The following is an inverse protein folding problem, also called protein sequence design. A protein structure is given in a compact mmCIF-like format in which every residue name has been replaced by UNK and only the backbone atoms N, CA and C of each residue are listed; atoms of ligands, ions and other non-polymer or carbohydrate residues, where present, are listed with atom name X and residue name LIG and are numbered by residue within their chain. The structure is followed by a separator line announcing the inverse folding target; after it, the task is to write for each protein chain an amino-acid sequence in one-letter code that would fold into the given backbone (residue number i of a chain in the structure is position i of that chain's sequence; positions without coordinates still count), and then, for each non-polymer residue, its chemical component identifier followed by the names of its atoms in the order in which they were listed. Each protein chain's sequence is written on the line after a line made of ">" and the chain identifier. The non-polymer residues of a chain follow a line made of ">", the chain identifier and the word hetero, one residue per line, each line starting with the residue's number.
data_IF_050429910827
#
_entry.id   IF_050429910827
#
_cell.length_a   1.000
_cell.length_b   1.000
_cell.length_c   1.000
_cell.angle_alpha   90.00
_cell.angle_beta   90.00
_cell.angle_gamma   90.00
#
_symmetry.space_group_name_H-M   'P 1'
#
loop_
_entity.id
_entity.type
_entity.pdbx_description
1 polymer ?
#
# COMPACT_ATOMS: atom_id res chain seq x y z
N UNK A 1 22.08 47.34 19.63
CA UNK A 1 22.68 45.77 20.89
C UNK A 1 22.48 44.57 20.11
N UNK A 2 23.10 43.91 20.22
CA UNK A 2 23.28 42.67 19.70
C UNK A 2 22.88 41.35 20.53
N UNK A 3 21.08 40.98 20.31
CA UNK A 3 20.84 39.97 21.51
C UNK A 3 20.95 38.68 21.49
N UNK A 4 20.97 38.16 20.58
CA UNK A 4 20.84 36.41 20.15
C UNK A 4 22.46 36.40 19.05
N UNK A 5 22.76 35.28 20.25
CA UNK A 5 23.87 34.81 18.85
C UNK A 5 23.76 32.85 19.08
N UNK A 6 22.82 32.56 18.01
CA UNK A 6 23.17 31.00 17.90
C UNK A 6 23.64 30.55 17.29
N UNK A 7 24.44 29.15 17.51
CA UNK A 7 25.33 28.75 16.77
C UNK A 7 25.27 26.79 17.29
N UNK A 8 25.26 26.33 15.89
CA UNK A 8 24.94 24.80 16.26
C UNK A 8 25.66 24.19 17.72
N UNK A 9 25.94 23.30 17.93
CA UNK A 9 25.99 22.76 19.07
C UNK A 9 26.92 23.95 20.43
N UNK A 10 26.30 25.16 20.14
CA UNK A 10 26.59 26.01 21.66
C UNK A 10 28.10 26.60 21.57
N UNK A 11 28.18 27.02 20.94
CA UNK A 11 30.06 27.02 19.95
C UNK A 11 30.20 28.83 20.54
N UNK A 12 30.93 29.33 21.69
CA UNK A 12 30.95 30.10 22.31
C UNK A 12 31.94 30.97 21.82
N UNK A 13 32.82 30.23 20.85
CA UNK A 13 33.90 30.72 20.04
C UNK A 13 33.44 31.55 18.87
N UNK A 14 32.24 30.60 18.33
CA UNK A 14 31.67 31.27 16.88
C UNK A 14 30.89 32.74 17.15
N UNK A 15 30.03 32.75 18.32
CA UNK A 15 29.34 33.51 19.19
C UNK A 15 30.25 35.00 19.41
N UNK A 16 31.39 33.97 19.71
CA UNK A 16 32.40 35.93 20.01
C UNK A 16 33.04 36.32 19.10
N UNK A 17 33.55 35.45 18.15
CA UNK A 17 33.92 35.94 16.69
C UNK A 17 32.90 36.96 16.05
N UNK A 18 31.43 36.51 15.96
CA UNK A 18 30.64 37.60 15.09
C UNK A 18 30.44 38.56 15.88
N UNK A 19 30.67 38.85 17.30
CA UNK A 19 30.11 39.93 18.23
C UNK A 19 31.35 41.23 18.17
N UNK A 20 33.32 40.46 17.79
CA UNK A 20 33.84 40.89 17.72
C UNK A 20 33.85 41.67 16.15
N UNK A 21 33.82 41.25 15.10
CA UNK A 21 33.00 41.44 13.69
C UNK A 21 32.13 42.73 13.79
N UNK A 22 31.01 42.78 14.40
CA UNK A 22 30.08 43.72 14.62
C UNK A 22 30.43 44.89 15.17
N UNK A 23 31.88 44.43 16.30
CA UNK A 23 31.51 45.75 16.99
C UNK A 23 33.65 46.48 16.26
N UNK A 24 34.32 45.67 15.52
CA UNK A 24 34.92 46.83 14.62
C UNK A 24 34.42 47.14 13.38
N UNK A 25 33.08 46.78 12.91
CA UNK A 25 32.09 47.44 11.89
C UNK A 25 31.30 48.25 12.61
N UNK A 26 31.72 48.81 13.67
CA UNK A 26 30.72 49.45 14.61
C UNK A 26 29.53 49.84 14.26
N UNK A 27 28.78 48.12 14.10
CA UNK A 27 27.47 48.03 14.03
C UNK A 27 26.46 48.28 15.28
N UNK A 28 26.76 47.76 16.32
CA UNK A 28 26.71 47.42 17.61
C UNK A 28 27.12 48.37 18.92
N UNK A 29 26.93 48.71 19.92
CA UNK A 29 27.16 49.56 20.72
C UNK A 29 27.33 48.58 22.22
N UNK A 30 26.56 47.05 21.91
CA UNK A 30 26.34 46.30 23.36
C UNK A 30 25.52 45.26 22.72
N UNK A 31 26.05 44.14 23.61
CA UNK A 31 25.87 42.47 23.38
C UNK A 31 25.17 41.60 24.74
N UNK A 32 24.32 40.68 24.42
CA UNK A 32 24.18 39.91 25.50
C UNK A 32 25.15 38.91 25.89
N UNK A 33 25.57 38.86 27.61
CA UNK A 33 26.71 37.93 27.46
C UNK A 33 26.75 37.01 27.03
N UNK A 34 27.89 36.48 26.45
CA UNK A 34 28.21 35.05 25.67
C UNK A 34 28.25 33.78 26.71
N UNK A 35 26.98 33.02 26.52
CA UNK A 35 26.88 31.91 27.68
C UNK A 35 25.93 31.85 28.89
N UNK A 36 25.47 33.66 28.66
CA UNK A 36 24.34 33.78 29.47
C UNK A 36 22.67 32.90 29.33
N UNK A 37 22.58 32.70 30.01
CA UNK A 37 21.02 32.07 29.88
C UNK A 37 20.07 32.26 28.95
N UNK A 38 19.33 31.72 29.03
CA UNK A 38 17.83 32.04 27.95
C UNK A 38 17.09 33.26 29.08
N UNK A 39 17.26 32.51 30.37
CA UNK A 39 16.36 32.93 31.58
C UNK A 39 17.02 34.36 31.85
N UNK A 40 18.10 34.69 31.73
CA UNK A 40 18.86 35.92 31.94
C UNK A 40 18.45 37.22 31.13
N UNK A 41 16.99 37.63 30.99
CA UNK A 41 16.92 39.14 30.36
C UNK A 41 17.94 40.22 30.61
N UNK A 42 18.37 40.52 31.72
CA UNK A 42 19.35 41.56 31.45
C UNK A 42 20.64 41.51 31.60
N UNK A 43 21.07 39.99 31.14
CA UNK A 43 22.72 39.84 30.72
C UNK A 43 23.35 40.40 29.97
N UNK A 44 23.16 42.05 29.78
CA UNK A 44 23.97 42.75 28.86
C UNK A 44 25.23 43.50 29.21
N UNK A 45 26.42 43.92 28.31
CA UNK A 45 27.33 44.13 28.48
C UNK A 45 27.39 45.28 27.35
N UNK A 46 28.36 46.22 27.63
CA UNK A 46 28.80 47.20 26.74
C UNK A 46 29.70 46.77 25.58
N UNK A 47 30.19 47.63 25.04
CA UNK A 47 31.77 46.52 23.69
C UNK A 47 33.29 46.80 24.44
N UNK A 48 32.55 47.64 25.87
CA UNK A 48 33.86 47.22 26.56
C UNK A 48 33.90 46.01 27.64
N UNK A 49 33.04 45.48 28.01
CA UNK A 49 32.64 44.40 28.87
C UNK A 49 31.42 44.41 29.75
N UNK A 50 31.70 46.05 29.57
CA UNK A 50 30.92 46.57 31.38
C UNK A 50 29.79 45.62 30.99
N UNK A 51 29.30 45.73 32.69
CA UNK A 51 27.53 45.33 32.64
C UNK A 51 26.79 46.46 32.57
N UNK A 52 25.69 46.29 32.07
CA UNK A 52 24.48 46.92 31.50
C UNK A 52 23.76 46.19 32.31
N UNK A 53 23.63 45.59 33.34
CA UNK A 53 22.24 44.95 33.84
C UNK A 53 21.65 45.44 34.73
N UNK A 54 21.98 46.94 35.10
CA UNK A 54 20.70 48.12 35.89
C UNK A 54 20.21 48.41 34.52
N UNK A 55 20.01 48.73 33.34
CA UNK A 55 19.80 49.09 32.52
C UNK A 55 18.35 48.46 31.77
N UNK A 56 17.09 49.49 31.67
CA UNK A 56 16.61 49.30 31.01
C UNK A 56 16.13 49.66 29.89
N UNK A 57 15.75 48.40 28.52
CA UNK A 57 15.59 48.61 26.83
C UNK A 57 14.29 47.97 26.35
N UNK A 58 14.25 48.45 25.16
CA UNK A 58 12.80 48.56 24.65
C UNK A 58 13.30 48.10 23.25
N UNK A 59 12.13 47.67 22.33
CA UNK A 59 12.85 47.43 21.38
C UNK A 59 11.02 47.58 20.52
N UNK A 60 11.32 47.91 19.09
CA UNK A 60 10.03 48.14 18.11
C UNK A 60 9.45 46.18 17.96
N UNK A 61 8.46 46.13 18.51
CA UNK A 61 8.54 44.19 18.19
C UNK A 61 6.58 44.89 17.65
N UNK A 62 6.49 44.06 16.75
CA UNK A 62 4.93 43.78 15.87
C UNK A 62 4.51 42.53 15.83
N UNK A 63 3.81 42.37 16.16
CA UNK A 63 3.34 41.12 16.44
C UNK A 63 1.88 41.09 15.99
N UNK A 64 1.06 40.16 15.22
CA UNK A 64 -0.37 39.87 15.15
C UNK A 64 -0.83 39.04 16.31
N UNK A 65 -2.41 38.91 16.65
CA UNK A 65 -2.60 37.75 17.49
C UNK A 65 -2.17 36.84 17.20
N UNK A 66 -2.46 35.91 15.55
CA UNK A 66 -2.00 34.62 15.12
C UNK A 66 -0.84 34.86 14.64
N UNK A 67 0.10 35.29 15.12
CA UNK A 67 1.80 34.96 14.35
C UNK A 67 1.95 33.90 15.69
N UNK A 68 2.69 32.80 15.04
CA UNK A 68 3.28 32.35 15.96
C UNK A 68 4.50 32.73 16.33
N UNK A 69 4.49 32.82 17.96
CA UNK A 69 5.43 33.13 18.71
C UNK A 69 6.88 32.07 18.59
N UNK A 70 8.27 32.81 18.45
CA UNK A 70 9.57 32.70 18.94
C UNK A 70 9.99 32.97 20.32
N UNK A 71 9.91 32.09 20.99
CA UNK A 71 10.57 32.29 22.19
C UNK A 71 11.92 33.14 22.69
N UNK A 72 11.50 34.14 23.23
CA UNK A 72 12.40 35.42 23.66
C UNK A 72 13.36 35.69 24.28
N UNK A 73 14.19 35.50 24.14
CA UNK A 73 15.25 34.83 25.38
C UNK A 73 15.71 36.28 26.25
N UNK A 74 15.29 37.97 25.68
CA UNK A 74 15.59 38.75 26.48
C UNK A 74 14.40 39.75 26.35
N UNK A 75 13.75 39.79 25.60
CA UNK A 75 12.48 40.90 25.67
C UNK A 75 11.16 39.96 25.46
N UNK A 76 10.98 39.77 27.22
CA UNK A 76 9.74 38.84 27.46
C UNK A 76 8.51 39.66 27.58
N UNK A 77 8.36 40.85 28.09
CA UNK A 77 7.55 41.67 28.20
C UNK A 77 6.87 42.11 27.12
N UNK A 78 5.79 41.89 26.16
CA UNK A 78 5.41 42.77 25.32
C UNK A 78 4.47 43.68 25.72
N UNK A 79 4.09 44.62 25.23
CA UNK A 79 2.84 45.86 24.93
C UNK A 79 2.59 45.68 23.96
N UNK A 80 1.46 45.23 23.26
CA UNK A 80 0.97 45.53 22.16
C UNK A 80 0.11 46.45 21.71
N UNK A 81 -0.29 47.39 22.50
CA UNK A 81 -0.60 48.82 22.24
C UNK A 81 0.42 49.47 21.31
N UNK A 82 1.64 49.43 22.37
CA UNK A 82 2.88 50.10 21.71
C UNK A 82 3.30 49.66 20.59
N UNK A 83 3.53 48.31 20.69
CA UNK A 83 4.10 47.90 19.45
C UNK A 83 5.60 47.62 20.07
N UNK A 84 5.94 47.02 21.29
CA UNK A 84 6.92 47.49 22.19
C UNK A 84 7.07 46.03 23.38
N UNK A 85 8.60 45.31 23.19
CA UNK A 85 8.74 44.63 24.12
C UNK A 85 10.08 45.10 24.67
N UNK A 86 10.19 45.04 25.96
CA UNK A 86 11.29 45.23 27.33
C UNK A 86 12.03 43.95 28.17
N UNK A 87 13.10 44.19 28.15
CA UNK A 87 13.74 43.45 29.17
C UNK A 87 13.87 43.48 30.30
N UNK A 88 13.07 44.17 30.84
CA UNK A 88 12.32 44.30 32.80
C UNK A 88 11.04 43.88 32.15
N UNK A 89 10.20 44.03 33.37
CA UNK A 89 8.88 43.58 33.66
C UNK A 89 8.11 45.50 34.29
N UNK A 90 7.26 45.85 33.03
CA UNK A 90 7.00 47.08 33.04
C UNK A 90 5.80 47.22 34.18
N UNK A 91 5.15 48.23 34.03
CA UNK A 91 3.94 48.43 34.88
C UNK A 91 2.96 48.11 34.77
N UNK A 92 2.43 48.03 32.83
CA UNK A 92 1.80 47.40 32.25
C UNK A 92 2.14 46.94 30.86
N UNK A 93 1.84 45.55 30.99
CA UNK A 93 2.18 44.84 29.66
C UNK A 93 0.97 44.05 28.63
N UNK A 94 0.78 43.72 27.75
CA UNK A 94 -0.18 42.86 27.54
C UNK A 94 -0.43 41.38 27.22
N UNK A 95 1.34 40.54 27.20
CA UNK A 95 1.34 39.36 27.42
C UNK A 95 2.83 39.31 27.64
N UNK A 96 3.42 37.84 28.00
CA UNK A 96 4.62 37.11 28.12
C UNK A 96 5.04 36.66 27.10
N UNK A 97 5.99 36.90 26.08
CA UNK A 97 6.63 36.53 25.34
C UNK A 97 7.31 34.97 25.73
N UNK A 98 7.28 34.14 26.66
CA UNK A 98 8.17 33.34 27.21
C UNK A 98 7.66 31.44 26.73
N UNK A 99 6.21 31.50 26.39
CA UNK A 99 5.73 30.19 26.02
C UNK A 99 6.22 30.07 24.46
N UNK A 100 6.59 28.78 24.10
CA UNK A 100 6.79 28.46 22.61
C UNK A 100 5.87 27.73 21.77
N UNK A 101 5.21 27.93 21.11
CA UNK A 101 4.37 27.69 19.90
C UNK A 101 3.11 27.59 20.50
N UNK A 102 2.59 28.59 20.96
CA UNK A 102 1.36 29.24 21.29
C UNK A 102 1.26 31.12 20.46
N UNK A 103 0.35 30.99 19.79
CA UNK A 103 -0.11 32.42 19.23
C UNK A 103 -0.34 32.96 20.41
N UNK A 104 -0.78 34.65 20.35
CA UNK A 104 -0.55 35.72 21.61
C UNK A 104 -2.32 35.48 22.39
N UNK A 105 -3.11 34.57 21.96
CA UNK A 105 -4.42 33.81 21.96
C UNK A 105 -4.16 33.01 23.11
N UNK A 106 -3.43 32.50 23.09
CA UNK A 106 -3.06 31.33 23.93
C UNK A 106 -2.67 29.70 23.09
N UNK A 107 -3.50 29.84 22.17
CA UNK A 107 -3.82 28.96 21.53
C UNK A 107 -2.42 28.01 20.69
N UNK A 108 -2.36 26.67 21.12
CA UNK A 108 -1.51 25.62 20.24
C UNK A 108 -1.88 25.71 18.91
N UNK A 109 -0.71 25.67 17.92
CA UNK A 109 -0.68 25.70 16.50
C UNK A 109 -1.30 25.14 16.46
N UNK A 110 -3.12 25.11 15.77
CA UNK A 110 -4.18 24.19 15.79
C UNK A 110 -3.79 23.38 14.15
N UNK A 111 -2.52 23.09 13.60
CA UNK A 111 -1.84 22.65 12.48
C UNK A 111 -1.32 21.64 12.92
N UNK A 112 -2.12 20.67 12.17
CA UNK A 112 -1.34 19.60 12.45
C UNK A 112 -0.17 19.09 11.34
N UNK A 113 0.83 17.71 11.43
CA UNK A 113 1.69 17.91 10.55
C UNK A 113 0.90 16.99 9.60
N UNK A 114 1.23 17.24 8.10
CA UNK A 114 0.83 16.40 7.11
C UNK A 114 2.19 15.35 6.62
N UNK A 115 2.23 14.39 6.91
CA UNK A 115 3.57 13.98 6.78
C UNK A 115 3.65 13.10 5.49
N UNK A 116 2.67 13.51 4.20
CA UNK A 116 2.88 13.19 2.81
C UNK A 116 3.78 13.96 2.45
N UNK A 117 2.58 15.44 2.16
CA UNK A 117 2.72 17.02 1.66
C UNK A 117 3.75 17.45 2.07
N UNK A 118 4.22 16.70 3.34
CA UNK A 118 5.44 17.50 4.12
C UNK A 118 5.12 19.00 4.55
N UNK A 119 3.99 19.83 4.75
CA UNK A 119 3.86 21.10 5.97
C UNK A 119 2.29 20.48 6.93
N UNK A 120 2.32 21.91 7.68
CA UNK A 120 1.28 22.40 8.36
C UNK A 120 0.01 22.50 8.12
N UNK A 121 -0.95 21.43 8.05
CA UNK A 121 -2.13 21.95 7.48
C UNK A 121 -2.92 22.03 9.03
N UNK A 122 -4.76 22.02 8.64
CA UNK A 122 -5.69 22.41 10.03
C UNK A 122 -5.89 20.91 10.36
N UNK A 123 -6.02 19.96 9.69
CA UNK A 123 -6.53 18.46 9.92
C UNK A 123 -5.85 17.30 9.44
N UNK A 124 -5.43 16.51 9.91
CA UNK A 124 -5.33 15.32 9.26
C UNK A 124 -5.72 14.09 9.49
N UNK A 125 -6.04 13.20 8.24
CA UNK A 125 -6.54 12.01 8.25
C UNK A 125 -5.61 10.73 8.20
N UNK A 126 -6.01 9.33 8.91
CA UNK A 126 -5.03 8.33 8.80
C UNK A 126 -5.25 7.66 7.75
N UNK A 127 -4.14 7.61 6.98
CA UNK A 127 -3.94 6.69 5.71
C UNK A 127 -2.93 5.88 5.71
N UNK A 128 -2.64 5.15 4.74
CA UNK A 128 -1.51 3.47 4.87
C UNK A 128 -1.06 4.38 2.80
N UNK A 129 0.25 3.75 3.68
CA UNK A 129 1.38 3.77 2.41
C UNK A 129 1.96 2.56 2.10
N UNK A 130 2.26 2.07 1.27
CA UNK A 130 3.03 0.38 1.53
C UNK A 130 2.93 -0.12 2.81
N UNK A 131 1.69 -0.34 3.34
CA UNK A 131 1.32 -0.63 4.99
C UNK A 131 1.65 -0.08 5.50
N UNK A 132 2.11 0.88 5.39
CA UNK A 132 2.79 1.84 7.20
C UNK A 132 1.48 3.31 6.91
N UNK A 133 1.26 3.34 8.39
CA UNK A 133 0.60 4.27 8.59
C UNK A 133 1.36 6.31 8.60
N UNK A 134 0.67 7.06 7.64
CA UNK A 134 0.62 8.68 7.54
C UNK A 134 -0.39 9.34 7.84
N UNK A 135 0.06 10.16 8.21
CA UNK A 135 -1.09 11.13 8.70
C UNK A 135 -1.10 12.27 7.24
N UNK A 136 -2.26 12.71 6.45
CA UNK A 136 -2.44 13.12 5.67
C UNK A 136 -3.43 14.22 5.56
N UNK A 137 -3.06 16.08 4.81
CA UNK A 137 -4.65 16.80 4.96
C UNK A 137 -5.51 16.43 4.36
N UNK A 138 -6.43 16.31 5.53
CA UNK A 138 -7.94 15.83 4.89
C UNK A 138 -8.79 16.48 3.80
N UNK A 139 -8.37 17.47 3.34
CA UNK A 139 -8.73 18.06 2.08
C UNK A 139 -7.88 17.95 0.48
N UNK A 140 -6.75 16.89 0.92
CA UNK A 140 -6.32 16.72 -0.04
C UNK A 140 -5.53 14.95 0.11
N UNK A 141 -6.68 14.22 -0.56
CA UNK A 141 -6.61 12.74 -0.46
C UNK A 141 -6.84 12.16 -1.71
N UNK A 142 -6.14 13.06 -2.86
CA UNK A 142 -6.28 12.55 -4.13
C UNK A 142 -5.72 11.48 -4.57
N UNK A 143 -4.62 11.12 -3.87
CA UNK A 143 -3.67 10.05 -4.59
C UNK A 143 -4.34 8.56 -3.19
N UNK A 144 -5.05 8.67 -2.76
CA UNK A 144 -5.70 7.64 -1.75
C UNK A 144 -6.88 7.18 -2.14
N UNK A 145 -7.62 6.00 -1.91
CA UNK A 145 -8.81 5.20 -2.05
C UNK A 145 -9.30 4.74 -0.87
N UNK A 146 -10.51 4.90 -0.38
CA UNK A 146 -11.38 4.60 0.59
C UNK A 146 -11.71 3.07 0.23
N UNK A 147 -10.85 2.61 1.25
CA UNK A 147 -11.26 1.10 1.18
C UNK A 147 -12.32 0.49 2.14
N UNK A 148 -13.58 0.07 1.86
CA UNK A 148 -14.61 -0.18 3.46
C UNK A 148 -14.31 -0.98 4.02
N UNK A 149 -13.55 -2.30 3.27
CA UNK A 149 -13.47 -3.28 4.24
C UNK A 149 -12.59 -3.21 5.21
N UNK A 150 -11.30 -2.58 4.97
CA UNK A 150 -10.86 -1.96 6.28
C UNK A 150 -10.73 -0.72 6.79
N UNK A 151 -12.07 0.04 6.76
CA UNK A 151 -12.37 1.27 7.10
C UNK A 151 -11.43 2.67 6.93
N UNK A 152 -10.56 2.49 5.65
CA UNK A 152 -8.98 3.51 5.80
C UNK A 152 -8.75 3.92 4.66
N UNK A 153 -8.21 5.02 4.58
CA UNK A 153 -7.57 5.16 3.03
C UNK A 153 -6.39 4.53 2.71
N UNK A 154 -6.01 4.15 1.87
CA UNK A 154 -4.69 3.25 1.28
C UNK A 154 -5.05 3.92 -0.50
N UNK A 155 -2.52 4.46 -0.18
CA UNK A 155 -2.57 4.79 -1.41
C UNK A 155 -2.68 4.34 -2.85
N UNK A 156 -3.15 4.68 -3.63
CA UNK A 156 -3.27 4.24 -4.75
C UNK A 156 -2.45 3.22 -5.06
N UNK A 157 -1.37 3.14 -5.01
CA UNK A 157 -0.24 2.10 -5.88
C UNK A 157 -0.54 0.83 -4.89
N UNK A 158 -1.01 0.73 -3.36
CA UNK A 158 -0.98 -0.12 -2.73
C UNK A 158 -2.74 -0.75 -3.18
N UNK A 159 -3.39 -0.28 -4.12
CA UNK A 159 -4.74 -0.68 -4.20
C UNK A 159 -4.60 -1.46 -5.58
N UNK A 160 -5.85 -2.74 -6.05
CA UNK A 160 -6.01 -2.75 -7.25
C UNK A 160 -7.76 -3.14 -6.92
N UNK A 161 -7.97 -3.60 -7.76
CA UNK A 161 -9.47 -3.48 -8.72
C UNK A 161 -9.50 -4.88 -8.44
N UNK A 162 -11.04 -5.76 -8.11
CA UNK A 162 -11.17 -7.03 -8.20
C UNK A 162 -12.13 -6.90 -9.40
N UNK A 163 -11.65 -8.28 -10.61
CA UNK A 163 -12.30 -8.48 -11.80
C UNK A 163 -13.32 -8.52 -12.11
N UNK A 164 -14.47 -8.88 -10.81
CA UNK A 164 -15.09 -9.33 -10.88
C UNK A 164 -16.33 -8.28 -10.39
N UNK A 165 -16.23 -7.55 -9.40
CA UNK A 165 -16.89 -6.86 -8.80
C UNK A 165 -16.53 -5.21 -9.09
N UNK A 166 -15.61 -5.06 -9.36
CA UNK A 166 -14.86 -3.33 -9.66
C UNK A 166 -14.47 -3.04 -8.28
N UNK A 167 -14.67 -3.34 -7.03
CA UNK A 167 -14.33 -2.54 -5.60
C UNK A 167 -13.01 -2.83 -5.81
N UNK A 168 -12.25 -1.41 -5.24
CA UNK A 168 -11.00 -1.35 -5.27
C UNK A 168 -10.67 -2.12 -3.52
N UNK A 169 -9.47 -2.94 -3.86
CA UNK A 169 -9.08 -3.98 -2.65
C UNK A 169 -7.47 -3.69 -2.33
N UNK A 170 -7.02 -3.60 -1.01
CA UNK A 170 -5.77 -3.43 -0.76
C UNK A 170 -4.43 -4.82 -1.78
N UNK A 171 -4.08 -4.67 -2.46
CA UNK A 171 -3.07 -5.30 -2.90
C UNK A 171 -2.68 -7.01 -2.33
N UNK A 172 -2.44 -6.77 -0.75
CA UNK A 172 -2.16 -7.45 -0.03
C UNK A 172 -3.57 -8.55 0.81
N UNK A 173 -4.21 -8.41 0.01
CA UNK A 173 -5.77 -9.07 0.66
C UNK A 173 -6.06 -9.70 -0.73
N UNK A 174 -5.54 -8.98 -2.12
CA UNK A 174 -6.10 -9.75 -3.06
C UNK A 174 -5.83 -11.33 -3.34
N UNK A 175 -6.70 -11.66 -4.06
CA UNK A 175 -6.53 -13.36 -4.21
C UNK A 175 -6.47 -13.35 -5.82
N UNK A 176 -5.37 -14.14 -6.34
CA UNK A 176 -5.15 -14.24 -7.69
C UNK A 176 -5.02 -15.68 -8.28
N UNK A 177 -5.72 -15.69 -9.23
CA UNK A 177 -6.33 -16.95 -10.16
C UNK A 177 -4.78 -17.10 -11.01
N UNK A 178 -5.15 -18.62 -11.32
CA UNK A 178 -3.39 -18.86 -11.77
C UNK A 178 -4.33 -19.64 -13.33
N UNK A 179 -5.92 -19.24 -13.06
CA UNK A 179 -6.26 -19.67 -14.30
C UNK A 179 -6.82 -18.82 -15.59
N UNK A 180 -7.72 -17.58 -14.70
CA UNK A 180 -7.77 -16.44 -15.46
C UNK A 180 -6.39 -15.16 -15.76
N UNK A 181 -6.01 -15.32 -14.99
CA UNK A 181 -4.78 -14.50 -14.20
C UNK A 181 -4.60 -13.19 -13.80
N UNK A 182 -6.05 -13.32 -13.07
CA UNK A 182 -6.65 -12.32 -12.27
C UNK A 182 -6.77 -11.52 -10.78
N UNK A 183 -7.00 -10.72 -10.59
CA UNK A 183 -7.43 -10.45 -9.15
C UNK A 183 -8.64 -10.11 -8.27
N UNK A 184 -8.91 -10.94 -7.21
CA UNK A 184 -10.10 -10.65 -6.87
C UNK A 184 -10.38 -10.80 -5.31
N UNK A 185 -11.24 -10.01 -4.66
CA UNK A 185 -11.55 -9.68 -3.36
C UNK A 185 -11.98 -10.70 -2.56
N UNK A 186 -12.56 -11.93 -3.31
CA UNK A 186 -12.73 -13.04 -2.16
C UNK A 186 -12.65 -14.48 -3.15
N UNK A 187 -12.70 -15.71 -2.27
CA UNK A 187 -13.34 -16.72 -2.96
C UNK A 187 -14.07 -16.55 -4.08
N UNK A 188 -15.10 -16.76 -3.70
CA UNK A 188 -16.15 -16.83 -4.63
C UNK A 188 -16.44 -15.79 -5.76
N UNK A 189 -15.87 -14.96 -5.90
CA UNK A 189 -15.96 -14.26 -7.30
C UNK A 189 -14.91 -14.81 -8.12
N UNK A 190 -13.73 -15.49 -7.53
CA UNK A 190 -12.88 -16.05 -8.00
C UNK A 190 -13.31 -17.48 -8.84
N UNK A 191 -13.19 -18.12 -7.74
CA UNK A 191 -14.42 -19.46 -8.25
C UNK A 191 -15.38 -19.22 -9.71
N UNK A 192 -16.41 -18.16 -9.36
CA UNK A 192 -17.35 -18.12 -10.41
C UNK A 192 -16.46 -17.91 -11.57
N UNK A 193 -15.66 -16.71 -11.39
CA UNK A 193 -14.71 -16.49 -12.96
C UNK A 193 -13.78 -17.47 -13.43
N UNK A 194 -13.55 -18.62 -12.54
CA UNK A 194 -12.64 -19.38 -13.13
C UNK A 194 -13.82 -20.24 -13.36
N UNK A 195 -14.91 -20.62 -13.22
CA UNK A 195 -15.92 -21.54 -13.70
C UNK A 195 -16.28 -20.96 -14.71
N UNK A 196 -16.44 -19.71 -15.26
CA UNK A 196 -17.02 -19.55 -16.58
C UNK A 196 -15.76 -19.88 -17.39
N UNK A 197 -14.46 -19.19 -17.04
CA UNK A 197 -13.92 -19.30 -18.42
C UNK A 197 -13.24 -20.81 -18.38
N UNK A 198 -13.00 -21.66 -17.57
CA UNK A 198 -13.39 -23.02 -17.93
C UNK A 198 -14.53 -23.57 -18.88
N UNK A 199 -15.53 -22.83 -18.92
CA UNK A 199 -16.67 -23.07 -19.02
C UNK A 199 -16.66 -22.86 -20.91
N UNK A 200 -15.90 -21.82 -21.26
CA UNK A 200 -15.54 -21.35 -22.29
C UNK A 200 -14.70 -21.86 -23.07
N UNK A 201 -13.44 -22.11 -22.29
CA UNK A 201 -12.17 -22.28 -22.94
C UNK A 201 -11.41 -23.67 -22.99
N UNK A 202 -11.97 -24.41 -21.69
CA UNK A 202 -11.38 -25.39 -21.70
C UNK A 202 -12.53 -26.53 -22.01
N UNK A 203 -12.11 -28.09 -22.01
CA UNK A 203 -12.75 -29.31 -22.42
C UNK A 203 -13.25 -29.88 -21.54
N UNK A 204 -14.86 -30.30 -20.99
CA UNK A 204 -14.79 -31.24 -19.96
C UNK A 204 -14.91 -32.81 -20.12
N UNK A 205 -14.40 -33.93 -19.04
CA UNK A 205 -14.99 -35.07 -19.56
C UNK A 205 -15.76 -35.16 -18.42
N UNK A 206 -17.17 -35.69 -18.83
CA UNK A 206 -18.09 -36.46 -18.22
C UNK A 206 -17.50 -37.60 -17.48
N UNK A 207 -17.16 -38.19 -17.84
CA UNK A 207 -16.76 -39.57 -17.13
C UNK A 207 -16.02 -39.28 -16.25
N UNK A 208 -15.08 -38.20 -15.89
CA UNK A 208 -14.08 -38.04 -14.90
C UNK A 208 -14.72 -36.86 -14.18
N UNK A 209 -15.72 -36.04 -14.59
CA UNK A 209 -16.25 -34.97 -14.11
C UNK A 209 -15.24 -33.53 -13.71
N UNK A 210 -14.49 -33.71 -14.69
CA UNK A 210 -13.20 -32.19 -14.31
C UNK A 210 -13.10 -31.64 -15.81
N UNK A 211 -12.53 -30.70 -15.53
CA UNK A 211 -11.88 -29.91 -16.83
C UNK A 211 -10.75 -30.31 -17.26
N UNK A 212 -10.25 -30.08 -18.57
CA UNK A 212 -9.06 -29.98 -18.88
C UNK A 212 -8.48 -29.17 -19.98
N UNK A 213 -7.41 -28.36 -19.89
CA UNK A 213 -7.14 -27.47 -20.90
C UNK A 213 -6.59 -27.36 -22.20
N UNK A 214 -6.34 -28.44 -22.91
CA UNK A 214 -5.49 -29.18 -24.15
C UNK A 214 -7.09 -30.27 -24.63
N UNK A 215 -7.04 -30.13 -25.95
CA UNK A 215 -8.01 -30.86 -26.17
C UNK A 215 -7.82 -32.26 -26.47
N UNK A 216 -6.55 -32.41 -26.55
CA UNK A 216 -5.67 -33.86 -26.59
C UNK A 216 -5.48 -34.43 -25.59
N UNK A 217 -6.05 -33.92 -24.44
CA UNK A 217 -5.77 -34.62 -22.94
C UNK A 217 -7.98 -34.56 -23.14
N UNK A 218 -8.36 -34.58 -23.50
CA UNK A 218 -9.97 -35.45 -24.13
C UNK A 218 -10.08 -36.49 -25.07
N UNK A 219 -10.74 -37.62 -24.66
CA UNK A 219 -11.38 -38.32 -26.02
C UNK A 219 -12.48 -38.91 -25.52
N UNK A 220 -13.02 -39.97 -26.08
CA UNK A 220 -14.27 -40.90 -26.14
C UNK A 220 -14.18 -41.92 -25.58
N UNK A 221 -15.32 -42.40 -24.81
CA UNK A 221 -15.80 -43.42 -24.35
C UNK A 221 -17.34 -44.36 -24.87
N UNK A 222 -17.57 -45.60 -25.33
CA UNK A 222 -19.03 -45.48 -25.18
C UNK A 222 -18.95 -46.87 -23.55
N UNK A 223 -19.47 -45.49 -23.07
CA UNK A 223 -20.69 -46.32 -21.69
C UNK A 223 -21.94 -46.89 -21.83
N UNK A 224 -21.84 -48.23 -21.60
CA UNK A 224 -23.29 -49.34 -21.82
C UNK A 224 -24.11 -48.62 -20.38
N UNK A 225 -25.09 -48.22 -21.06
CA UNK A 225 -26.43 -48.16 -20.40
C UNK A 225 -27.37 -49.05 -19.68
N UNK A 226 -27.56 -49.75 -19.16
CA UNK A 226 -27.82 -50.89 -18.75
C UNK A 226 -29.98 -50.59 -18.83
N UNK A 227 -30.38 -49.70 -18.25
CA UNK A 227 -31.68 -49.47 -18.36
C UNK A 227 -32.04 -48.69 -19.98
N UNK A 228 -31.14 -48.28 -20.87
CA UNK A 228 -31.60 -48.03 -22.01
C UNK A 228 -31.10 -49.33 -23.09
N UNK A 229 -30.27 -50.23 -22.65
CA UNK A 229 -29.73 -51.00 -23.34
C UNK A 229 -29.05 -50.37 -24.38
N UNK A 230 -28.39 -49.46 -24.62
CA UNK A 230 -27.61 -48.81 -25.65
C UNK A 230 -26.05 -48.29 -24.54
N UNK A 231 -25.11 -48.09 -25.63
CA UNK A 231 -23.69 -47.48 -25.52
C UNK A 231 -24.68 -45.88 -25.24
N UNK A 232 -24.18 -44.84 -24.82
CA UNK A 232 -23.34 -43.53 -24.81
C UNK A 232 -22.04 -43.33 -25.31
N UNK A 233 -22.03 -42.42 -26.47
CA UNK A 233 -20.31 -41.89 -26.07
C UNK A 233 -20.47 -40.60 -25.28
N UNK A 234 -19.23 -40.27 -24.64
CA UNK A 234 -19.34 -39.79 -23.37
C UNK A 234 -17.50 -38.99 -22.98
N UNK A 235 -17.08 -38.08 -22.84
CA UNK A 235 -15.68 -37.51 -22.72
C UNK A 235 -15.86 -37.87 -21.89
N UNK A 236 -13.97 -38.48 -21.93
CA UNK A 236 -13.03 -38.97 -21.28
C UNK A 236 -11.37 -38.29 -21.14
N UNK A 237 -11.04 -38.34 -19.67
CA UNK A 237 -9.55 -38.13 -20.26
C UNK A 237 -8.63 -39.42 -21.11
N UNK A 238 -7.52 -38.71 -21.88
CA UNK A 238 -7.00 -39.90 -22.35
C UNK A 238 -6.04 -40.68 -21.71
N UNK A 239 -5.68 -40.21 -20.35
CA UNK A 239 -4.64 -40.80 -19.25
C UNK A 239 -6.15 -41.79 -18.29
N UNK A 240 -7.12 -41.27 -18.51
CA UNK A 240 -8.42 -42.26 -17.44
C UNK A 240 -8.11 -43.39 -18.18
N UNK A 241 -9.19 -43.24 -19.81
CA UNK A 241 -8.93 -44.34 -20.63
C UNK A 241 -7.61 -45.32 -20.82
N UNK A 242 -6.54 -44.93 -21.09
CA UNK A 242 -5.43 -45.87 -21.03
C UNK A 242 -5.31 -46.65 -20.12
N UNK A 243 -5.37 -45.83 -18.51
CA UNK A 243 -5.64 -47.10 -17.32
C UNK A 243 -6.98 -47.86 -17.28
N UNK A 244 -7.97 -47.72 -18.11
CA UNK A 244 -9.35 -48.52 -18.17
C UNK A 244 -8.82 -49.57 -18.94
N UNK A 245 -8.09 -49.67 -19.94
CA UNK A 245 -7.42 -50.35 -20.90
C UNK A 245 -6.60 -51.17 -19.89
N UNK A 246 -6.02 -50.47 -19.64
CA UNK A 246 -4.56 -51.52 -19.04
C UNK A 246 -5.31 -52.36 -17.80
N UNK A 247 -6.21 -51.64 -16.95
CA UNK A 247 -6.91 -52.34 -16.28
C UNK A 247 -8.19 -53.64 -16.78
N UNK A 248 -8.21 -53.86 -18.01
CA UNK A 248 -9.08 -54.86 -18.61
C UNK A 248 -10.56 -54.26 -18.42
N UNK A 249 -10.73 -53.42 -17.88
CA UNK A 249 -12.17 -52.57 -17.64
C UNK A 249 -12.60 -51.64 -18.80
N UNK A 250 -12.14 -51.77 -19.75
CA UNK A 250 -12.17 -51.10 -21.39
C UNK A 250 -11.86 -51.67 -22.10
N UNK A 251 -12.59 -51.93 -23.50
CA UNK A 251 -12.01 -52.46 -24.79
C UNK A 251 -12.13 -51.77 -26.08
N UNK A 252 -11.17 -51.92 -26.72
CA UNK A 252 -10.68 -51.11 -28.22
C UNK A 252 -10.99 -51.93 -29.73
N UNK A 253 -12.04 -51.81 -29.98
CA UNK A 253 -12.68 -52.24 -31.57
C UNK A 253 -13.35 -51.20 -32.39
N UNK A 254 -12.28 -51.63 -33.87
CA UNK A 254 -12.38 -50.90 -34.83
C UNK A 254 -12.33 -48.74 -34.35
N UNK A 255 -11.09 -48.59 -33.75
CA UNK A 255 -10.50 -47.60 -33.12
C UNK A 255 -11.55 -46.97 -31.97
N UNK A 256 -13.09 -47.49 -31.92
CA UNK A 256 -13.66 -47.06 -30.62
C UNK A 256 -13.61 -47.47 -29.25
N UNK A 257 -13.32 -47.21 -28.18
CA UNK A 257 -13.53 -47.85 -26.71
C UNK A 257 -14.63 -47.85 -26.06
N UNK A 258 -14.77 -49.18 -25.80
CA UNK A 258 -15.95 -49.53 -24.74
C UNK A 258 -16.34 -49.95 -23.37
N UNK A 259 -16.88 -49.50 -22.59
CA UNK A 259 -16.57 -49.92 -20.90
C UNK A 259 -17.00 -50.87 -20.75
N UNK A 260 -18.04 -51.81 -21.61
CA UNK A 260 -18.42 -53.17 -20.86
C UNK A 260 -18.78 -53.84 -22.67
N UNK A 261 -18.60 -54.86 -22.25
CA UNK A 261 -18.60 -56.53 -23.44
C UNK A 261 -19.50 -57.53 -23.00
N UNK A 262 -20.36 -57.97 -23.97
CA UNK A 262 -20.64 -59.36 -23.25
C UNK A 262 -19.94 -60.80 -23.29
N UNK A 263 -19.99 -61.09 -22.21
CA UNK A 263 -19.21 -61.92 -21.21
C UNK A 263 -19.23 -63.17 -22.40
N UNK A 264 -20.51 -63.60 -22.96
CA UNK A 264 -20.53 -64.45 -23.99
C UNK A 264 -19.53 -64.29 -25.05
N UNK A 265 -19.33 -63.26 -25.65
CA UNK A 265 -19.02 -63.07 -27.16
C UNK A 265 -17.49 -62.54 -27.01
N UNK A 266 -17.02 -61.85 -26.15
CA UNK A 266 -16.15 -61.03 -25.70
C UNK A 266 -16.41 -59.23 -26.44
N UNK A 267 -17.87 -59.98 -27.33
CA UNK A 267 -17.77 -58.32 -28.49
C UNK A 267 -18.07 -57.51 -27.59
N UNK A 268 -18.84 -55.81 -27.81
CA UNK A 268 -19.66 -54.73 -27.37
C UNK A 268 -21.23 -55.40 -27.57
N UNK A 269 -21.59 -55.00 -26.60
CA UNK A 269 -23.31 -55.50 -27.14
C UNK A 269 -23.81 -54.67 -28.77
N UNK A 270 -24.59 -55.52 -29.32
CA UNK A 270 -24.88 -55.24 -30.58
C UNK A 270 -23.84 -54.58 -31.77
N UNK A 271 -22.43 -55.09 -31.11
CA UNK A 271 -21.72 -54.59 -32.56
C UNK A 271 -21.71 -55.87 -33.48
N UNK A 272 -21.39 -55.35 -34.87
CA UNK A 272 -21.28 -56.23 -35.91
C UNK A 272 -20.27 -55.92 -36.32
N UNK A 273 -19.23 -56.93 -36.17
CA UNK A 273 -17.80 -56.33 -36.81
C UNK A 273 -17.88 -56.07 -38.29
N UNK A 274 -17.47 -54.84 -38.86
CA UNK A 274 -17.42 -54.47 -39.91
C UNK A 274 -16.26 -55.54 -40.57
N UNK A 275 -16.69 -56.21 -41.94
CA UNK A 275 -16.08 -57.19 -42.59
C UNK A 275 -14.63 -56.04 -43.17
N UNK A 276 -14.13 -56.18 -42.76
CA UNK A 276 -12.62 -55.78 -43.61
C UNK A 276 -12.25 -57.10 -44.18
N UNK A 277 -11.85 -56.60 -45.58
CA UNK A 277 -11.84 -57.86 -46.49
C UNK A 277 -10.29 -58.85 -46.12
N UNK A 278 -10.72 -59.61 -46.35
CA UNK A 278 -9.28 -61.05 -45.78
C UNK A 278 -8.36 -60.34 -46.69
N UNK A 279 -7.09 -59.88 -46.82
CA UNK A 279 -6.03 -59.88 -47.17
C UNK A 279 -5.32 -61.32 -46.91
N UNK A 280 -5.58 -61.76 -48.14
CA UNK A 280 -4.92 -63.34 -47.94
C UNK A 280 -3.44 -63.07 -47.71
N UNK A 281 -3.25 -63.75 -46.64
CA UNK A 281 -1.80 -64.05 -46.40
C UNK A 281 -1.75 -65.52 -46.94
N UNK A 282 -0.93 -65.15 -48.31
CA UNK A 282 -0.28 -66.11 -49.19
C UNK A 282 0.85 -67.06 -47.89
N UNK A 283 1.19 -68.19 -47.84
CA UNK A 283 1.28 -69.13 -47.16
C UNK A 283 2.77 -69.55 -47.87
N UNK A 284 3.88 -69.04 -47.55
CA UNK A 284 5.15 -69.53 -47.97
C UNK A 284 5.95 -70.44 -47.14
N UNK A 285 5.73 -71.64 -47.93
CA UNK A 285 6.32 -72.69 -47.72
C UNK A 285 7.62 -72.66 -47.70
N UNK A 286 8.13 -72.88 -46.63
CA UNK A 286 9.71 -73.41 -46.45
C UNK A 286 9.70 -74.49 -46.72
N UNK A 287 10.75 -74.43 -47.70
CA UNK A 287 11.33 -75.79 -48.29
C UNK A 287 13.07 -76.13 -47.54
N UNK A 288 12.94 -77.26 -47.24
CA UNK A 288 14.23 -77.50 -46.65
C UNK A 288 15.68 -77.19 -46.79
#
# INVERSE_FOLDING_TARGET
>A
MLERQYSSNEDNTLKRLLIDKLIQGKYIDGYKTVGASCSDADAFVDIDGNSLRDRKFEIKCRLSEEDTLSYQDSFKWYDYDKDKAYNYEPENYSHELDPTNRNLDGDEDGSEWDGYHQYYCLETSLCYKNGEEIYVDSEHLEDFTWIESRNAYHHDEDCIQCDECHEDIVCEDALSSEITGESYCCDKYMEKAETAFMQENWYYSEYDNKWFEEEEDITHIQVWIDTESRYKDISISTVTLDKLIEDEKAWTFDDETFDKVNPETGLPYGYEPTKKERHEYSIVEETV
#
